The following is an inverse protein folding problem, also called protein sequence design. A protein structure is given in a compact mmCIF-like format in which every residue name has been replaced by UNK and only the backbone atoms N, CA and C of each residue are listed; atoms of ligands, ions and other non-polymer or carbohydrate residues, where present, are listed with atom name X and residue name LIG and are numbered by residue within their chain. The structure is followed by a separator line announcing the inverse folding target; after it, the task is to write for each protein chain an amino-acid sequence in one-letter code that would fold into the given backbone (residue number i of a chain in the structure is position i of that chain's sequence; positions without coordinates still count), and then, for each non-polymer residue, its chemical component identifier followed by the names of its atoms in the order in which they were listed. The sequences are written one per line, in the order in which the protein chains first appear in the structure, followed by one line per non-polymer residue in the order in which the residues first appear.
data_IF_545320583898
#
_entry.id   IF_545320583898
#
_cell.length_a   1.000
_cell.length_b   1.000
_cell.length_c   1.000
_cell.angle_alpha   90.00
_cell.angle_beta   90.00
_cell.angle_gamma   90.00
#
_symmetry.space_group_name_H-M   'P 1'
#
loop_
_entity.id
_entity.type
_entity.pdbx_description
1 polymer ?
#
# COMPACT_ATOMS: atom_id res chain seq x y z
N UNK A 1 6.20 -14.42 4.88
CA UNK A 1 5.68 -15.00 3.87
C UNK A 1 5.04 -16.11 4.86
N UNK A 2 5.79 -17.02 5.85
CA UNK A 2 5.32 -18.04 6.35
C UNK A 2 4.51 -17.33 7.83
N UNK A 3 4.35 -16.63 8.21
CA UNK A 3 3.73 -15.66 9.03
C UNK A 3 2.30 -15.47 8.80
N UNK A 4 2.24 -14.99 7.09
CA UNK A 4 0.78 -14.86 6.51
C UNK A 4 -0.09 -15.87 6.49
N UNK A 5 1.02 -16.63 5.87
CA UNK A 5 0.77 -18.52 5.93
C UNK A 5 -0.49 -18.84 6.69
N UNK A 6 0.76 -18.87 8.01
CA UNK A 6 0.10 -19.12 9.35
C UNK A 6 -1.43 -18.63 9.33
N UNK A 7 -1.26 -17.74 9.11
CA UNK A 7 -2.64 -17.14 9.76
C UNK A 7 -3.82 -16.77 9.03
N UNK A 8 -3.32 -17.25 8.07
CA UNK A 8 -4.39 -17.84 6.42
C UNK A 8 -4.93 -19.10 6.62
N UNK A 9 -3.87 -20.24 6.97
CA UNK A 9 -4.47 -21.28 7.76
C UNK A 9 -5.25 -21.60 8.87
N UNK A 10 -4.39 -20.75 9.85
CA UNK A 10 -5.40 -20.95 11.24
C UNK A 10 -6.56 -20.05 11.28
N UNK A 11 -6.93 -19.27 9.78
CA UNK A 11 -8.51 -18.50 10.01
C UNK A 11 -9.38 -19.70 9.23
N UNK A 12 -8.68 -20.08 7.90
CA UNK A 12 -9.40 -21.69 7.19
C UNK A 12 -9.78 -22.57 8.47
N UNK A 13 -9.02 -22.94 9.24
CA UNK A 13 -9.17 -24.05 10.49
C UNK A 13 -10.31 -23.77 11.30
N UNK A 14 -10.30 -22.03 11.68
CA UNK A 14 -11.75 -22.03 12.29
C UNK A 14 -13.04 -21.74 11.54
N UNK A 15 -13.02 -21.19 10.09
CA UNK A 15 -13.86 -21.21 9.25
C UNK A 15 -14.34 -22.65 8.86
N UNK A 16 -13.21 -24.18 8.78
CA UNK A 16 -14.05 -25.10 8.57
C UNK A 16 -14.46 -25.96 10.29
N UNK A 17 -14.15 -25.28 11.19
CA UNK A 17 -15.01 -26.17 12.64
C UNK A 17 -15.82 -25.02 13.09
N UNK A 18 -15.99 -23.71 12.63
CA UNK A 18 -17.20 -23.39 12.85
C UNK A 18 -18.56 -24.05 12.03
N UNK A 19 -18.12 -24.46 10.59
CA UNK A 19 -19.31 -24.66 9.85
C UNK A 19 -19.41 -26.45 10.66
N UNK A 20 -18.59 -26.80 11.18
CA UNK A 20 -18.65 -28.82 11.52
C UNK A 20 -19.33 -28.51 12.04
N UNK A 21 -19.47 -27.40 13.02
CA UNK A 21 -20.06 -27.38 14.65
C UNK A 21 -21.30 -26.84 14.31
N UNK A 22 -22.15 -26.78 13.14
CA UNK A 22 -23.65 -26.17 12.87
C UNK A 22 -23.35 -24.79 12.97
N UNK A 23 -22.58 -23.93 12.89
CA UNK A 23 -22.64 -22.70 12.38
C UNK A 23 -22.63 -22.34 11.15
N UNK A 24 -23.44 -21.11 10.54
CA UNK A 24 -23.78 -20.72 9.21
C UNK A 24 -22.54 -20.26 9.03
N UNK A 25 -22.45 -19.57 7.23
CA UNK A 25 -21.28 -18.82 6.69
C UNK A 25 -20.96 -17.31 7.14
N UNK A 26 -21.89 -17.20 7.90
CA UNK A 26 -22.23 -15.11 8.54
C UNK A 26 -21.61 -15.49 9.31
N UNK A 27 -21.44 -16.53 10.44
CA UNK A 27 -20.72 -16.92 11.70
C UNK A 27 -18.97 -16.70 12.00
N UNK A 28 -19.09 -17.94 10.38
CA UNK A 28 -17.84 -17.60 10.60
C UNK A 28 -16.66 -16.13 9.32
N UNK A 29 -18.02 -15.28 9.35
CA UNK A 29 -17.27 -14.03 8.52
C UNK A 29 -16.28 -13.27 8.97
N UNK A 30 -15.90 -12.91 10.16
CA UNK A 30 -14.52 -12.49 10.51
C UNK A 30 -13.14 -13.34 10.56
N UNK A 31 -13.56 -14.57 10.62
CA UNK A 31 -12.07 -15.66 9.86
C UNK A 31 -11.72 -15.92 8.23
N UNK A 32 -13.40 -15.09 7.65
CA UNK A 32 -13.18 -15.43 6.37
C UNK A 32 -12.62 -14.03 5.80
N UNK A 33 -12.64 -12.92 6.22
CA UNK A 33 -11.89 -11.91 6.31
C UNK A 33 -10.33 -11.65 6.39
N UNK A 34 -10.27 -12.22 7.47
CA UNK A 34 -8.91 -12.48 7.98
C UNK A 34 -8.16 -13.57 7.11
N UNK A 35 -8.67 -14.17 6.20
CA UNK A 35 -7.82 -15.32 5.10
C UNK A 35 -8.08 -14.86 4.49
N UNK A 36 -9.11 -13.98 3.80
CA UNK A 36 -8.38 -13.29 2.56
C UNK A 36 -7.74 -11.65 2.00
N UNK A 37 -7.26 -11.27 3.92
CA UNK A 37 -6.15 -10.32 4.45
C UNK A 37 -4.92 -10.65 4.27
N UNK A 38 -5.20 -11.93 4.77
CA UNK A 38 -3.68 -12.66 5.00
C UNK A 38 -2.98 -13.21 3.06
N UNK A 39 -3.96 -13.73 2.57
CA UNK A 39 -3.98 -13.95 1.63
C UNK A 39 -3.33 -12.97 0.44
N UNK A 40 -3.70 -11.52 0.35
CA UNK A 40 -3.59 -10.28 -0.07
C UNK A 40 -1.92 -9.78 0.19
N UNK A 41 -1.91 -10.18 1.40
CA UNK A 41 -0.36 -9.54 2.23
C UNK A 41 0.20 -10.66 1.32
N UNK A 42 0.05 -12.21 1.80
CA UNK A 42 1.02 -12.89 1.21
C UNK A 42 1.39 -12.31 -0.27
N UNK A 43 0.54 -12.17 -1.08
CA UNK A 43 0.43 -12.27 -2.44
C UNK A 43 1.65 -11.09 -2.59
N UNK A 44 1.38 -9.56 -2.11
CA UNK A 44 2.25 -8.84 -1.53
C UNK A 44 3.68 -9.12 -1.60
N UNK A 45 3.57 -9.97 -0.51
CA UNK A 45 5.40 -10.25 -0.18
C UNK A 45 5.66 -11.16 -1.32
N UNK A 46 5.09 -11.77 -1.83
CA UNK A 46 5.95 -13.28 -2.59
C UNK A 46 5.84 -12.14 -3.71
N UNK A 47 5.28 -11.09 -4.47
CA UNK A 47 6.00 -10.16 -5.71
C UNK A 47 7.57 -9.61 -4.93
N UNK A 48 7.95 -9.55 -3.71
CA UNK A 48 8.74 -8.98 -3.50
C UNK A 48 9.84 -9.83 -3.43
N UNK A 49 9.63 -11.03 -2.71
CA UNK A 49 10.88 -11.56 -2.05
C UNK A 49 11.44 -12.98 -3.29
N UNK A 50 12.59 -12.84 -3.60
CA UNK A 50 13.15 -13.59 -4.67
C UNK A 50 13.32 -14.89 -4.57
N UNK A 51 12.37 -15.51 -3.62
CA UNK A 51 12.36 -16.94 -3.14
C UNK A 51 11.08 -17.27 -4.08
N UNK A 52 11.19 -18.02 -4.96
CA UNK A 52 10.23 -18.39 -5.88
C UNK A 52 9.47 -19.68 -5.48
N UNK A 53 10.26 -20.54 -4.97
CA UNK A 53 9.20 -22.08 -4.70
C UNK A 53 8.68 -21.77 -3.83
N UNK A 54 8.96 -21.27 -2.64
CA UNK A 54 8.28 -21.12 -1.27
C UNK A 54 7.09 -20.22 -1.73
N UNK A 55 7.19 -19.12 -2.16
CA UNK A 55 6.49 -18.32 -2.48
C UNK A 55 4.88 -19.37 -3.73
N UNK A 56 5.25 -20.22 -4.05
CA UNK A 56 4.43 -20.56 -5.29
C UNK A 56 3.86 -21.32 -4.22
N UNK A 57 4.18 -22.62 -3.41
CA UNK A 57 3.66 -23.58 -2.86
C UNK A 57 2.91 -23.05 -1.52
N UNK A 58 3.32 -21.85 -1.29
CA UNK A 58 2.02 -21.03 -0.46
C UNK A 58 1.21 -20.68 -0.96
N UNK A 59 1.41 -19.95 -2.23
CA UNK A 59 -0.01 -19.24 -2.86
C UNK A 59 -0.93 -20.48 -3.60
N UNK A 60 -0.26 -21.90 -3.91
CA UNK A 60 -0.95 -22.85 -4.20
C UNK A 60 -1.82 -23.36 -2.91
N UNK A 61 -1.73 -23.37 -1.94
CA UNK A 61 -1.82 -23.83 -0.80
C UNK A 61 -3.01 -22.91 -0.33
N UNK A 62 -3.51 -21.83 -0.53
CA UNK A 62 -3.56 -20.61 -0.12
C UNK A 62 -4.62 -20.75 -1.17
N UNK A 63 -4.52 -20.79 -2.73
CA UNK A 63 -5.78 -21.65 -3.84
C UNK A 63 -6.88 -22.73 -3.31
N UNK A 64 -6.08 -23.55 -2.98
CA UNK A 64 -7.30 -24.49 -2.17
C UNK A 64 -7.72 -24.60 -1.35
N UNK A 65 -7.44 -24.02 -0.48
CA UNK A 65 -8.32 -23.40 0.67
C UNK A 65 -9.36 -22.27 0.06
N UNK A 66 -9.18 -21.49 -0.46
CA UNK A 66 -9.77 -20.60 -1.39
C UNK A 66 -11.16 -21.91 -2.09
N UNK A 67 -10.45 -22.44 -2.54
CA UNK A 67 -11.48 -23.27 -3.55
C UNK A 67 -12.27 -23.51 -2.58
N UNK A 68 -11.93 -24.71 -1.47
CA UNK A 68 -13.19 -24.86 0.12
C UNK A 68 -13.96 -23.68 0.20
N UNK A 69 -13.55 -22.44 0.56
CA UNK A 69 -14.20 -21.24 0.99
C UNK A 69 -15.09 -21.36 -0.20
N UNK A 70 -15.25 -21.38 -1.04
CA UNK A 70 -15.99 -20.79 -1.99
C UNK A 70 -17.17 -22.01 -2.35
N UNK A 71 -16.56 -23.29 -2.05
CA UNK A 71 -17.42 -24.39 -1.94
C UNK A 71 -18.56 -24.66 -0.60
N UNK A 72 -18.00 -23.75 0.63
CA UNK A 72 -18.76 -23.55 1.61
C UNK A 72 -19.66 -22.25 1.11
N UNK A 73 -19.36 -21.46 0.46
CA UNK A 73 -20.17 -19.92 -0.02
C UNK A 73 -21.53 -20.34 -0.61
N UNK A 74 -21.09 -21.22 -1.75
CA UNK A 74 -21.90 -22.14 -2.49
C UNK A 74 -23.07 -22.75 -1.88
N UNK A 75 -22.84 -23.93 -0.98
CA UNK A 75 -23.90 -25.11 -0.75
C UNK A 75 -24.28 -24.51 0.62
N UNK A 76 -24.19 -23.72 1.76
CA UNK A 76 -24.20 -23.09 3.02
C UNK A 76 -24.59 -21.32 3.15
N UNK A 77 -24.48 -20.77 1.63
CA UNK A 77 -24.78 -19.42 1.57
C UNK A 77 -25.81 -19.69 0.82
N UNK A 78 -26.64 -18.27 0.75
CA UNK A 78 -27.75 -18.11 -0.45
C UNK A 78 -27.49 -18.06 -1.82
N UNK A 79 -27.88 -18.27 -2.43
CA UNK A 79 -27.64 -18.08 -4.31
C UNK A 79 -27.45 -17.01 -4.59
N UNK A 80 -25.81 -17.09 -5.06
CA UNK A 80 -24.86 -15.59 -5.29
C UNK A 80 -24.29 -15.21 -4.12
N UNK A 81 -24.41 -15.50 -2.85
CA UNK A 81 -23.37 -14.50 -1.92
C UNK A 81 -22.29 -14.96 -2.35
N UNK A 82 -21.70 -15.73 -3.21
CA UNK A 82 -20.20 -15.72 -3.76
C UNK A 82 -19.93 -14.78 -4.60
N UNK A 83 -20.71 -14.67 -5.48
CA UNK A 83 -20.38 -13.02 -6.30
C UNK A 83 -20.68 -12.12 -6.11
N UNK A 84 -21.37 -12.00 -5.04
CA UNK A 84 -21.73 -10.87 -4.38
C UNK A 84 -20.17 -10.60 -3.43
N UNK A 85 -19.90 -11.38 -3.03
CA UNK A 85 -17.99 -11.58 -2.06
C UNK A 85 -17.27 -10.99 -2.75
N UNK A 86 -16.96 -11.66 -4.05
CA UNK A 86 -16.34 -11.33 -5.05
C UNK A 86 -16.16 -9.39 -5.49
N UNK A 87 -17.58 -9.32 -5.91
CA UNK A 87 -17.61 -8.07 -5.76
C UNK A 87 -17.73 -7.17 -5.18
N UNK A 88 -17.83 -7.21 -3.57
CA UNK A 88 -17.32 -6.45 -2.52
C UNK A 88 -16.04 -6.19 -2.69
N UNK A 89 -15.21 -7.68 -2.80
CA UNK A 89 -13.60 -7.28 -2.59
C UNK A 89 -13.46 -6.22 -3.64
N UNK A 90 -13.46 -6.49 -4.84
CA UNK A 90 -13.10 -5.78 -5.83
C UNK A 90 -13.40 -4.47 -6.00
N UNK A 91 -15.11 -3.88 -5.26
CA UNK A 91 -14.71 -2.63 -4.50
C UNK A 91 -13.93 -1.81 -3.60
N UNK A 92 -13.67 -2.66 -2.50
CA UNK A 92 -12.86 -2.40 -1.18
C UNK A 92 -11.33 -2.46 -2.22
N UNK A 93 -11.07 -3.29 -2.74
CA UNK A 93 -9.94 -3.01 -3.49
C UNK A 93 -9.87 -1.54 -4.41
N UNK A 94 -10.44 -1.01 -4.89
CA UNK A 94 -10.20 -0.01 -5.82
C UNK A 94 -10.73 1.02 -4.89
N UNK A 95 -11.13 0.78 -4.05
CA UNK A 95 -11.18 2.13 -2.99
C UNK A 95 -9.96 2.06 -2.29
N UNK A 96 -9.35 1.25 -1.73
CA UNK A 96 -7.94 1.17 -1.13
C UNK A 96 -7.04 1.67 -1.91
N UNK A 97 -6.58 1.44 -3.46
CA UNK A 97 -5.95 2.15 -4.53
C UNK A 97 -6.53 3.57 -4.70
N UNK A 98 -7.33 4.17 -4.85
CA UNK A 98 -7.68 5.30 -4.93
C UNK A 98 -6.91 6.21 -3.72
N UNK A 99 -7.63 5.92 -2.66
CA UNK A 99 -7.25 6.61 -1.46
C UNK A 99 -5.58 6.39 -1.19
N UNK A 100 -4.90 5.46 -1.98
CA UNK A 100 -3.32 5.17 -1.83
C UNK A 100 -2.77 6.60 -3.41
N UNK A 101 -3.52 6.48 -4.12
CA UNK A 101 -3.10 7.26 -5.33
C UNK A 101 -3.26 8.62 -4.97
N UNK A 102 -4.26 9.21 -4.05
CA UNK A 102 -4.81 10.22 -3.70
C UNK A 102 -3.53 10.45 -2.83
N UNK A 103 -3.14 9.74 -1.80
CA UNK A 103 -2.12 10.45 -0.98
C UNK A 103 -0.61 10.19 -1.48
N UNK A 104 -0.55 9.69 -2.96
CA UNK A 104 0.92 9.77 -3.18
C UNK A 104 0.90 11.04 -4.03
N UNK A 105 -0.45 10.94 -4.55
CA UNK A 105 -0.09 12.65 -5.27
C UNK A 105 -0.47 13.92 -4.48
N UNK A 106 -0.61 13.81 -3.37
CA UNK A 106 -0.72 14.37 -2.37
C UNK A 106 1.26 15.15 -1.84
N UNK A 107 1.18 13.80 -1.77
CA UNK A 107 3.35 13.77 -1.08
C UNK A 107 3.65 14.75 -2.27
N UNK A 108 3.48 14.31 -3.82
CA UNK A 108 4.22 14.35 -5.35
C UNK A 108 3.89 16.24 -5.33
N UNK A 109 3.19 16.89 -4.63
CA UNK A 109 2.30 17.98 -5.14
C UNK A 109 2.93 18.97 -3.37
N UNK A 110 3.10 18.22 -2.52
CA UNK A 110 3.77 18.34 -1.32
C UNK A 110 5.39 18.95 -1.20
N UNK A 111 5.91 17.98 -2.70
CA UNK A 111 7.76 18.08 -2.69
C UNK A 111 7.66 19.17 -3.37
N UNK A 112 6.44 19.16 -4.98
CA UNK A 112 7.14 20.44 -5.52
C UNK A 112 7.14 21.02 -5.05
N UNK A 113 5.78 22.35 -4.21
CA UNK A 113 6.03 23.36 -3.62
C UNK A 113 7.28 23.58 -2.78
N UNK A 114 8.17 22.81 -1.94
CA UNK A 114 9.40 22.71 -1.31
C UNK A 114 10.26 22.74 -2.01
N UNK A 115 10.34 22.39 -3.51
CA UNK A 115 11.51 22.53 -4.37
C UNK A 115 10.96 23.85 -4.96
N UNK A 116 9.96 24.31 -5.43
CA UNK A 116 9.85 25.71 -5.92
C UNK A 116 10.47 26.79 -4.98
N UNK A 117 10.06 26.47 -3.20
CA UNK A 117 10.22 27.36 -2.25
C UNK A 117 11.77 27.43 -2.65
N UNK A 118 12.63 25.94 -2.13
CA UNK A 118 14.03 26.18 -2.30
C UNK A 118 14.57 26.90 -3.17
N UNK A 119 13.78 26.62 -4.33
CA UNK A 119 14.63 27.51 -5.61
C UNK A 119 14.61 28.50 -5.70
N UNK A 120 13.44 29.34 -5.06
CA UNK A 120 13.57 30.68 -4.91
C UNK A 120 13.96 31.74 -3.95
N UNK A 121 14.38 30.54 -2.82
CA UNK A 121 15.18 31.08 -1.67
C UNK A 121 16.77 30.98 -2.17
N UNK A 122 17.26 30.46 -2.96
CA UNK A 122 18.31 30.15 -3.71
C UNK A 122 18.63 31.23 -4.68
N UNK A 123 17.56 31.69 -5.82
CA UNK A 123 17.84 32.99 -6.23
C UNK A 123 17.80 33.97 -5.78
N UNK A 124 17.32 34.62 -4.83
CA UNK A 124 17.30 35.32 -4.27
C UNK A 124 18.41 35.63 -2.75
N UNK A 125 19.11 34.45 -2.51
CA UNK A 125 20.63 34.80 -1.88
C UNK A 125 21.87 34.88 -3.09
N UNK A 126 21.32 34.65 -4.09
CA UNK A 126 22.81 34.56 -5.08
C UNK A 126 22.48 36.05 -5.98
N UNK A 127 21.35 36.93 -5.78
CA UNK A 127 21.72 38.13 -5.98
C UNK A 127 21.97 38.75 -5.32
N UNK A 128 21.12 38.27 -3.75
CA UNK A 128 22.16 39.02 -2.40
C UNK A 128 23.39 39.89 -2.81
N UNK A 129 24.33 38.07 -2.78
CA UNK A 129 25.43 37.62 -2.98
C UNK A 129 26.08 38.82 -3.75
N UNK A 130 25.45 38.26 -4.91
CA UNK A 130 26.07 39.36 -6.26
C UNK A 130 26.23 40.60 -5.89
N UNK A 131 24.66 41.25 -5.20
CA UNK A 131 24.72 42.91 -5.08
C UNK A 131 25.66 43.06 -4.08
N UNK A 132 26.11 42.76 -3.04
CA UNK A 132 27.42 43.00 -1.84
C UNK A 132 28.64 42.95 -2.71
N UNK A 133 28.80 41.50 -3.90
CA UNK A 133 30.25 41.74 -3.98
C UNK A 133 30.71 43.18 -4.69
N UNK A 134 29.11 43.39 -6.00
CA UNK A 134 29.86 44.25 -6.84
C UNK A 134 29.68 45.75 -6.14
N UNK A 135 28.98 45.98 -4.97
CA UNK A 135 29.34 47.18 -4.29
C UNK A 135 30.45 47.49 -3.03
N UNK A 136 30.74 45.95 -2.76
CA UNK A 136 32.42 45.66 -2.38
C UNK A 136 33.72 46.05 -3.40
N UNK A 137 33.42 46.09 -4.68
CA UNK A 137 34.56 46.31 -5.55
C UNK A 137 34.03 47.57 -5.95
N UNK A 138 32.69 48.44 -6.12
CA UNK A 138 32.82 49.55 -6.12
C UNK A 138 33.55 50.70 -4.95
N UNK A 139 33.32 50.19 -3.60
CA UNK A 139 33.57 50.78 -2.63
C UNK A 139 35.50 50.74 -2.44
N UNK A 140 35.37 50.05 -2.90
CA UNK A 140 37.56 49.65 -3.14
C UNK A 140 38.02 50.20 -4.29
N UNK A 141 37.21 50.21 -5.12
CA UNK A 141 37.46 51.43 -6.37
C UNK A 141 37.62 52.96 -6.60
N UNK A 142 37.06 52.99 -5.49
CA UNK A 142 36.76 54.80 -5.01
C UNK A 142 37.43 55.14 -3.93
N UNK A 143 37.91 54.26 -2.99
CA UNK A 143 38.80 54.44 -1.86
C UNK A 143 40.35 54.48 -2.25
N UNK A 144 40.73 53.42 -3.46
CA UNK A 144 42.23 53.33 -3.67
C UNK A 144 42.60 54.55 -5.04
N UNK A 145 40.99 54.94 -5.35
CA UNK A 145 41.14 56.09 -6.94
C UNK A 145 41.50 57.63 -5.95
N UNK A 146 41.82 57.74 -4.54
CA UNK A 146 41.63 58.95 -3.92
C UNK A 146 43.42 59.27 -3.40
N UNK A 147 44.09 58.57 -3.83
CA UNK A 147 45.54 58.23 -3.20
C UNK A 147 46.48 58.93 -4.70
#
# INVERSE_FOLDING_TARGET
MLAELAIANAAFGVIKETIANGGDIMAAGQHIFKFFDSKSELAKKANKSGSDSEAFFALEQIKQHEAAIQELFIYQGRAGLWDDWLKFQAEAKRKREAEAREIVLAQIKRKEKLWAWINGVLIVAAVVTGAVIIAGIIWLVVTKGQV
#
